data_IF_649008683136
#
_entry.id   IF_649008683136
#
_cell.length_a   1.000
_cell.length_b   1.000
_cell.length_c   1.000
_cell.angle_alpha   90.00
_cell.angle_beta   90.00
_cell.angle_gamma   90.00
#
_symmetry.space_group_name_H-M   'P 1'
#
loop_
_entity.id
_entity.type
_entity.pdbx_description
1 polymer ?
#
# COMPACT_ATOMS: atom_id res chain seq x y z
N UNK A 1 20.60 1.91 0.65
CA UNK A 1 20.90 2.42 -0.71
C UNK A 1 20.19 3.31 -0.65
N UNK A 2 21.12 5.04 -1.21
CA UNK A 2 20.14 6.05 -1.77
C UNK A 2 18.80 6.11 -1.91
N UNK A 3 18.27 7.19 -2.17
CA UNK A 3 16.98 7.17 -2.60
C UNK A 3 16.36 7.36 -3.94
N UNK A 4 18.34 7.58 -5.08
CA UNK A 4 18.21 7.55 -6.09
C UNK A 4 17.96 6.12 -6.78
N UNK A 5 19.42 5.38 -6.30
CA UNK A 5 18.93 4.04 -6.56
C UNK A 5 18.38 3.10 -7.16
N UNK A 6 17.20 2.67 -6.16
CA UNK A 6 15.96 2.28 -6.45
C UNK A 6 15.61 2.66 -7.82
N UNK A 7 15.15 4.04 -7.81
CA UNK A 7 14.79 4.84 -9.29
C UNK A 7 15.45 3.99 -10.75
N UNK A 8 16.92 4.43 -10.55
CA UNK A 8 17.56 4.15 -11.45
C UNK A 8 17.71 2.79 -11.77
N UNK A 9 17.79 1.65 -11.13
CA UNK A 9 17.21 0.21 -11.22
C UNK A 9 16.20 -0.25 -11.67
N UNK A 10 14.67 0.60 -11.56
CA UNK A 10 13.64 0.66 -12.38
C UNK A 10 13.59 1.16 -13.60
N UNK A 11 13.97 2.23 -13.96
CA UNK A 11 14.30 2.65 -15.30
C UNK A 11 15.42 1.62 -16.30
N UNK A 12 16.61 1.28 -15.53
CA UNK A 12 17.31 -0.03 -16.11
C UNK A 12 16.33 -1.72 -16.50
N UNK A 13 15.80 -1.74 -15.49
CA UNK A 13 14.50 -3.12 -15.79
C UNK A 13 13.70 -2.57 -17.10
N UNK A 14 13.38 -1.19 -17.10
CA UNK A 14 12.03 -0.56 -17.76
C UNK A 14 12.79 -0.90 -19.39
N UNK A 15 13.76 -0.29 -19.93
CA UNK A 15 14.00 -0.20 -20.53
C UNK A 15 14.83 -1.37 -21.21
N UNK A 16 15.51 -2.50 -20.17
CA UNK A 16 15.35 -3.67 -20.89
C UNK A 16 14.25 -4.75 -21.46
N UNK A 17 12.60 -4.30 -20.75
CA UNK A 17 12.01 -4.74 -20.92
C UNK A 17 11.05 -4.18 -22.28
N UNK A 18 11.57 -3.21 -22.22
CA UNK A 18 10.67 -2.64 -23.73
C UNK A 18 11.48 -2.85 -25.06
N UNK A 19 13.16 -3.06 -25.05
CA UNK A 19 13.34 -4.04 -25.81
C UNK A 19 13.49 -5.47 -26.20
N UNK A 20 12.42 -6.32 -24.83
CA UNK A 20 12.50 -7.91 -24.66
C UNK A 20 10.92 -7.88 -25.22
N UNK A 21 10.06 -6.89 -24.71
CA UNK A 21 8.68 -7.10 -25.49
C UNK A 21 8.55 -5.66 -26.18
N UNK A 22 8.44 -5.13 -27.16
CA UNK A 22 7.83 -4.36 -27.72
C UNK A 22 6.79 -3.78 -27.80
N UNK A 23 5.47 -4.68 -27.67
CA UNK A 23 4.45 -4.48 -27.63
C UNK A 23 4.01 -4.05 -26.32
N UNK A 24 4.56 -3.72 -25.16
CA UNK A 24 4.25 -2.90 -23.96
C UNK A 24 5.23 -1.72 -23.90
N UNK A 25 5.77 -1.01 -25.12
CA UNK A 25 6.54 0.23 -25.35
C UNK A 25 6.29 1.37 -24.91
N UNK A 26 4.78 1.64 -25.34
CA UNK A 26 4.28 2.82 -24.86
C UNK A 26 3.92 2.88 -23.71
N UNK A 27 3.19 1.38 -23.08
CA UNK A 27 2.96 1.35 -21.43
C UNK A 27 4.56 1.83 -20.50
N UNK A 28 5.25 1.01 -21.13
CA UNK A 28 6.81 1.45 -19.95
C UNK A 28 7.16 2.51 -20.44
N UNK A 29 7.13 3.54 -21.55
CA UNK A 29 7.69 4.43 -21.61
C UNK A 29 6.56 5.92 -20.71
N UNK A 30 5.75 5.23 -21.01
CA UNK A 30 4.71 6.21 -20.58
C UNK A 30 4.22 6.30 -18.94
N UNK A 31 4.43 5.03 -18.44
CA UNK A 31 4.62 4.89 -17.02
C UNK A 31 5.84 4.86 -16.21
N UNK A 32 6.78 4.73 -16.98
CA UNK A 32 8.63 4.60 -16.15
C UNK A 32 9.52 5.67 -17.10
N UNK A 33 9.65 5.61 -18.43
CA UNK A 33 10.42 6.13 -18.90
C UNK A 33 10.46 7.68 -18.99
N UNK A 34 9.29 8.24 -18.98
CA UNK A 34 9.12 9.87 -19.42
C UNK A 34 9.08 10.57 -18.25
N UNK A 35 9.31 9.86 -16.85
CA UNK A 35 9.52 10.83 -15.64
C UNK A 35 11.00 10.42 -15.15
N UNK A 36 11.19 11.61 -14.01
CA UNK A 36 12.20 11.81 -13.78
C UNK A 36 12.49 11.32 -12.66
N UNK A 37 11.25 10.68 -11.88
CA UNK A 37 11.56 10.27 -10.40
C UNK A 37 10.65 9.13 -10.11
N UNK A 38 10.54 8.32 -8.77
CA UNK A 38 9.77 7.33 -8.73
C UNK A 38 8.03 7.99 -8.36
N UNK A 39 8.20 8.97 -7.89
CA UNK A 39 7.30 10.01 -6.96
C UNK A 39 6.02 10.46 -8.01
N UNK A 40 6.61 10.76 -9.23
CA UNK A 40 6.19 11.33 -10.35
C UNK A 40 5.70 9.87 -11.51
N UNK A 41 6.61 8.71 -11.32
CA UNK A 41 6.16 7.84 -11.90
C UNK A 41 4.90 7.12 -11.33
N UNK A 42 4.79 7.20 -9.95
CA UNK A 42 4.04 6.58 -8.96
C UNK A 42 2.64 7.20 -9.00
N UNK A 43 2.76 8.77 -9.03
CA UNK A 43 1.74 9.55 -9.07
C UNK A 43 1.02 9.28 -10.74
N UNK A 44 1.35 9.26 -11.94
CA UNK A 44 0.97 8.95 -13.15
C UNK A 44 0.42 7.76 -13.35
N UNK A 45 1.02 6.41 -12.46
CA UNK A 45 0.67 5.18 -12.23
C UNK A 45 -1.19 5.15 -11.96
N UNK A 46 -0.88 5.52 -10.50
CA UNK A 46 -1.88 5.30 -9.68
C UNK A 46 -3.24 6.78 -10.18
N UNK A 47 -2.92 7.29 -10.81
CA UNK A 47 -3.92 8.08 -11.42
C UNK A 47 -4.61 7.73 -12.44
N UNK A 48 -3.69 6.60 -13.27
CA UNK A 48 -4.54 6.54 -14.14
C UNK A 48 -5.06 4.82 -14.03
N UNK A 49 -4.66 4.12 -12.91
CA UNK A 49 -5.79 3.07 -12.27
C UNK A 49 -6.70 3.89 -11.91
N UNK A 50 -6.66 4.76 -10.92
CA UNK A 50 -7.92 5.43 -10.08
C UNK A 50 -8.65 6.21 -10.62
N UNK A 51 -8.34 6.60 -12.24
CA UNK A 51 -10.07 7.40 -12.96
C UNK A 51 -11.00 7.25 -12.88
N UNK A 52 -11.57 8.12 -13.12
CA UNK A 52 -13.07 7.66 -13.15
C UNK A 52 -13.81 9.05 -14.39
N UNK A 53 -15.15 8.52 -15.24
CA UNK A 53 -15.33 9.66 -16.47
C UNK A 53 -15.28 11.11 -15.34
N UNK A 54 -16.09 10.49 -14.03
CA UNK A 54 -16.28 12.24 -13.38
C UNK A 54 -15.27 12.72 -12.72
N UNK A 55 -13.75 12.17 -12.55
CA UNK A 55 -12.65 12.92 -11.74
C UNK A 55 -11.08 11.65 -12.65
N UNK A 56 -10.72 12.47 -13.79
CA UNK A 56 -10.23 12.15 -14.75
C UNK A 56 -8.65 11.86 -14.26
N UNK A 57 -7.52 11.45 -15.23
CA UNK A 57 -6.68 10.83 -14.28
C UNK A 57 -5.39 12.40 -14.16
N UNK A 58 -5.38 13.26 -14.90
CA UNK A 58 -4.54 14.72 -14.97
C UNK A 58 -4.89 15.23 -13.41
N UNK A 59 -6.48 14.85 -13.31
CA UNK A 59 -6.60 15.88 -11.88
C UNK A 59 -6.19 15.03 -10.61
N UNK A 60 -6.31 13.97 -10.63
CA UNK A 60 -5.71 12.91 -9.56
C UNK A 60 -4.40 12.85 -10.02
N UNK A 61 -3.45 12.65 -11.15
CA UNK A 61 -2.15 13.27 -11.33
C UNK A 61 -1.80 14.45 -10.11
N UNK A 62 -2.54 15.78 -10.10
CA UNK A 62 -1.99 16.76 -9.80
C UNK A 62 -2.01 17.01 -8.34
N UNK A 63 -2.96 15.81 -7.98
CA UNK A 63 -3.42 16.15 -6.42
C UNK A 63 -1.94 14.74 -5.87
N UNK A 64 -1.80 13.54 -6.68
CA UNK A 64 -0.92 12.87 -5.88
C UNK A 64 0.66 13.58 -5.93
N UNK A 65 1.38 14.19 -6.83
CA UNK A 65 2.35 15.10 -6.84
C UNK A 65 2.29 15.62 -5.85
N UNK A 66 1.30 16.90 -5.87
CA UNK A 66 1.42 17.91 -4.74
C UNK A 66 1.12 17.30 -3.20
N UNK A 67 0.84 15.53 -2.88
CA UNK A 67 0.92 15.24 -2.15
C UNK A 67 2.38 14.64 -1.39
N UNK A 68 3.10 14.21 -2.65
CA UNK A 68 4.43 13.78 -2.21
C UNK A 68 5.06 14.86 -2.62
N UNK A 69 5.31 15.70 -2.65
CA UNK A 69 5.91 17.37 -2.74
C UNK A 69 5.64 17.95 -1.23
N UNK A 70 4.14 18.10 -0.51
CA UNK A 70 4.45 18.65 0.76
C UNK A 70 4.51 17.66 1.45
N UNK A 71 4.36 16.48 1.83
CA UNK A 71 4.77 15.50 2.69
C UNK A 71 5.95 14.05 1.62
N UNK A 72 7.00 14.56 1.93
CA UNK A 72 8.04 13.80 1.72
C UNK A 72 8.76 12.62 2.31
N UNK A 73 7.48 12.45 3.75
CA UNK A 73 7.32 11.02 3.72
C UNK A 73 6.70 9.96 3.25
N UNK A 74 5.73 10.20 2.49
CA UNK A 74 5.16 9.00 1.69
C UNK A 74 6.23 8.74 0.60
N UNK A 75 7.47 9.65 -0.18
CA UNK A 75 8.39 8.73 -0.92
C UNK A 75 8.97 7.68 -0.20
N UNK A 76 9.26 8.24 1.20
CA UNK A 76 10.20 7.50 1.80
C UNK A 76 9.74 5.71 2.26
N UNK A 77 8.31 6.12 2.48
CA UNK A 77 7.51 4.78 2.78
C UNK A 77 7.49 4.05 1.97
N UNK A 78 7.26 4.56 0.40
CA UNK A 78 6.88 4.16 -0.64
C UNK A 78 8.17 3.37 -1.36
N UNK A 79 9.61 3.61 -1.22
CA UNK A 79 10.72 3.36 -1.11
C UNK A 79 10.89 1.95 -0.06
N UNK A 80 10.92 2.20 1.39
CA UNK A 80 10.97 1.31 2.01
C UNK A 80 9.57 -0.24 1.39
N UNK A 81 8.69 0.20 1.58
CA UNK A 81 7.40 -0.96 1.15
C UNK A 81 7.80 -1.66 -0.05
N UNK A 82 8.91 -1.14 -1.32
CA UNK A 82 9.38 -1.88 -2.21
C UNK A 82 10.63 -2.63 -1.94
N UNK A 83 11.09 -2.15 -0.99
CA UNK A 83 12.75 -3.07 -0.31
C UNK A 83 11.85 -3.79 0.36
N UNK A 84 10.84 -3.90 0.92
CA UNK A 84 9.75 -5.14 1.76
C UNK A 84 9.76 -6.27 0.94
N UNK A 85 9.13 -5.55 -0.21
CA UNK A 85 8.53 -6.71 -1.03
C UNK A 85 9.73 -7.63 -1.90
N UNK A 86 10.69 -6.91 -2.13
CA UNK A 86 11.93 -7.52 -2.90
C UNK A 86 12.95 -8.22 -1.76
N UNK A 87 12.70 -8.15 -0.45
CA UNK A 87 13.49 -8.61 0.29
C UNK A 87 12.02 -9.95 1.24
N UNK A 88 11.04 -9.92 1.15
CA UNK A 88 10.13 -11.14 1.58
C UNK A 88 9.92 -12.08 0.61
N UNK A 89 9.49 -11.16 -0.90
CA UNK A 89 8.69 -11.99 -1.71
C UNK A 89 9.93 -13.26 -2.63
N UNK A 90 9.74 -14.12 -2.59
CA UNK A 90 10.54 -14.80 -3.48
C UNK A 90 10.91 -14.89 -5.13
N UNK A 91 9.27 -14.60 -5.46
CA UNK A 91 8.29 -14.02 -6.83
C UNK A 91 9.10 -12.85 -7.25
N UNK A 92 9.03 -12.16 -6.16
CA UNK A 92 9.67 -10.44 -6.68
C UNK A 92 11.00 -10.42 -6.75
N UNK A 93 11.78 -10.31 -7.77
CA UNK A 93 13.03 -10.30 -8.35
C UNK A 93 14.02 -9.14 -8.49
N UNK A 94 12.43 -8.01 -8.82
CA UNK A 94 12.89 -7.09 -9.75
C UNK A 94 11.86 -5.84 -9.18
N UNK A 95 12.52 -4.62 -8.98
CA UNK A 95 11.31 -3.77 -8.12
C UNK A 95 10.48 -2.59 -9.16
N UNK A 96 10.80 -2.77 -10.88
CA UNK A 96 9.73 -2.48 -11.58
C UNK A 96 8.41 -3.79 -11.38
N UNK A 97 8.67 -4.81 -11.24
CA UNK A 97 7.07 -5.84 -10.74
C UNK A 97 6.67 -5.33 -10.26
N UNK A 98 6.74 -4.81 -8.73
CA UNK A 98 5.33 -4.21 -7.67
C UNK A 98 5.39 -3.20 -7.96
N UNK A 99 6.04 -2.20 -8.74
CA UNK A 99 5.47 -1.13 -9.32
C UNK A 99 4.97 -0.74 -10.32
N UNK A 100 4.83 -2.05 -11.21
CA UNK A 100 4.05 -1.60 -12.37
C UNK A 100 2.62 -3.10 -12.27
N UNK A 101 2.74 -4.03 -11.37
CA UNK A 101 1.66 -5.44 -11.62
C UNK A 101 0.92 -5.95 -10.04
N UNK A 102 1.96 -4.90 -9.06
CA UNK A 102 1.09 -5.63 -7.77
C UNK A 102 0.24 -4.70 -7.44
N UNK A 103 -0.93 -5.03 -7.40
CA UNK A 103 -2.14 -4.19 -6.79
C UNK A 103 -1.79 -4.38 -5.20
N UNK A 104 -1.45 -4.81 -4.30
CA UNK A 104 -1.37 -4.57 -2.99
C UNK A 104 -0.48 -3.49 -2.57
N UNK A 105 0.92 -3.46 -3.54
CA UNK A 105 1.17 -2.51 -3.25
C UNK A 105 0.93 -0.78 -3.92
N UNK A 106 -0.06 -0.94 -5.04
CA UNK A 106 -1.00 0.29 -5.38
C UNK A 106 -1.97 0.79 -4.79
N UNK A 107 -2.37 0.04 -3.97
CA UNK A 107 -3.52 -0.21 -2.75
C UNK A 107 -3.38 0.72 -1.78
N UNK A 108 -2.17 0.24 -1.20
CA UNK A 108 -1.08 0.73 -0.04
C UNK A 108 -0.83 2.04 -0.73
N UNK A 109 -0.15 2.42 -1.71
CA UNK A 109 0.61 3.83 -1.99
C UNK A 109 -0.83 4.43 -2.26
N UNK A 110 -1.78 3.91 -2.78
CA UNK A 110 -3.01 5.08 -3.07
C UNK A 110 -3.24 5.55 -1.78
N UNK A 111 -3.61 4.40 -0.79
CA UNK A 111 -4.29 4.94 0.69
C UNK A 111 -3.41 5.55 1.20
N UNK A 112 -1.85 6.12 1.40
CA UNK A 112 -1.04 6.98 1.87
C UNK A 112 -1.13 8.39 0.93
N UNK A 113 -1.66 8.38 0.32
CA UNK A 113 -1.97 9.65 -0.71
C UNK A 113 -3.57 9.49 -0.12
N UNK A 114 -4.58 9.04 0.40
CA UNK A 114 -6.00 9.38 0.87
C UNK A 114 -5.22 9.53 2.51
N UNK A 115 -4.56 9.01 3.38
CA UNK A 115 -4.19 9.28 4.42
C UNK A 115 -4.19 11.01 4.61
N UNK A 116 -2.87 11.42 3.92
CA UNK A 116 -2.49 12.53 3.73
C UNK A 116 -3.45 13.52 3.41
N UNK A 117 -4.68 13.09 2.86
CA UNK A 117 -5.86 14.21 2.52
C UNK A 117 -6.48 14.25 3.47
N UNK A 118 -6.35 13.04 4.48
CA UNK A 118 -7.61 13.09 5.53
C UNK A 118 -7.17 13.61 6.61
N UNK A 119 -5.87 14.03 7.11
CA UNK A 119 -4.75 14.52 7.69
C UNK A 119 -4.56 16.39 7.56
N UNK A 120 -5.06 16.74 6.28
CA UNK A 120 -5.48 18.11 5.76
C UNK A 120 -7.41 18.32 5.82
N UNK A 121 -7.36 17.68 6.63
CA UNK A 121 -9.18 17.70 6.94
C UNK A 121 -10.03 17.72 5.52
N UNK A 122 -9.02 17.14 4.52
CA UNK A 122 -10.08 16.60 2.60
C UNK A 122 -10.72 15.35 3.16
N UNK A 123 -11.86 15.16 3.78
CA UNK A 123 -11.95 14.17 4.22
C UNK A 123 -13.25 13.40 2.97
N UNK A 124 -13.86 14.85 2.41
CA UNK A 124 -14.30 13.84 1.00
C UNK A 124 -13.54 13.46 -0.23
N UNK A 125 -12.38 14.13 -0.17
CA UNK A 125 -11.10 13.30 -1.23
C UNK A 125 -10.84 12.10 -0.58
N UNK A 126 -10.69 12.36 0.73
CA UNK A 126 -10.32 10.79 1.71
C UNK A 126 -10.80 9.69 1.10
N UNK A 127 -12.10 9.96 1.08
CA UNK A 127 -13.29 8.97 1.47
C UNK A 127 -13.47 7.83 -0.30
N UNK A 128 -13.20 9.32 -1.39
CA UNK A 128 -13.61 9.14 -2.71
C UNK A 128 -12.13 8.20 -3.15
N UNK A 129 -11.01 8.75 -2.81
CA UNK A 129 -9.61 7.68 -2.70
C UNK A 129 -10.22 6.45 -2.21
N UNK A 130 -10.63 6.03 -1.01
CA UNK A 130 -10.49 4.81 -0.42
C UNK A 130 -11.55 3.91 -1.37
N UNK A 131 -12.46 4.61 -1.62
CA UNK A 131 -13.47 3.98 -2.61
C UNK A 131 -13.13 3.31 -4.28
N UNK A 132 -12.32 4.46 -4.26
CA UNK A 132 -11.27 3.94 -6.07
C UNK A 132 -10.60 3.04 -5.57
N UNK A 133 -9.74 2.47 -4.94
CA UNK A 133 -9.01 2.35 -4.53
C UNK A 133 -9.54 0.93 -3.75
N UNK A 134 -10.55 0.91 -3.02
CA UNK A 134 -11.90 -0.53 -3.16
C UNK A 134 -12.34 -1.31 -4.34
N UNK A 135 -12.91 -0.19 -4.77
CA UNK A 135 -13.01 -0.61 -6.28
C UNK A 135 -12.13 -1.43 -7.20
N UNK A 136 -11.01 -0.64 -7.37
CA UNK A 136 -10.01 -1.10 -8.71
C UNK A 136 -9.20 -2.67 -8.08
N UNK A 137 -9.09 -2.32 -6.45
CA UNK A 137 -7.65 -3.27 -6.54
C UNK A 137 -8.41 -4.37 -5.45
N UNK A 138 -9.59 -4.15 -5.07
CA UNK A 138 -10.54 -5.03 -3.98
C UNK A 138 -9.34 -4.79 -2.35
N UNK A 139 -9.25 -3.84 -2.13
CA UNK A 139 -8.42 -3.11 -0.90
C UNK A 139 -9.43 -2.30 -0.08
N UNK A 140 -9.83 -2.50 0.87
CA UNK A 140 -10.49 -1.32 1.40
C UNK A 140 -9.74 -1.30 2.95
N UNK A 141 -8.95 -0.26 2.92
CA UNK A 141 -8.46 0.95 3.63
C UNK A 141 -8.94 1.88 3.88
N UNK A 142 -9.53 2.56 5.35
CA UNK A 142 -9.77 3.37 5.76
C UNK A 142 -9.07 5.09 6.13
N UNK A 143 -9.39 6.02 5.58
CA UNK A 143 -7.89 7.14 5.37
C UNK A 143 -7.10 7.25 7.06
N UNK A 144 -8.33 7.51 7.70
CA UNK A 144 -7.97 7.70 9.21
C UNK A 144 -6.93 6.29 10.02
N UNK A 145 -6.73 5.09 8.94
CA UNK A 145 -6.03 4.18 9.91
C UNK A 145 -3.95 5.10 9.84
N UNK A 146 -3.55 4.37 10.82
CA UNK A 146 -2.03 4.64 10.80
C UNK A 146 -1.04 3.18 10.49
N UNK A 147 -0.39 3.50 9.00
CA UNK A 147 0.01 2.47 8.90
C UNK A 147 1.48 3.00 8.62
N UNK A 148 2.78 2.13 9.18
CA UNK A 148 3.82 2.58 9.13
C UNK A 148 4.57 2.34 7.60
N UNK A 149 5.98 2.19 7.60
CA UNK A 149 6.77 1.81 6.37
C UNK A 149 7.39 0.62 6.18
N UNK A 150 7.98 0.00 5.03
CA UNK A 150 8.00 -1.40 4.96
C UNK A 150 7.61 -2.89 5.20
N UNK A 151 6.19 -1.93 4.54
CA UNK A 151 5.19 -2.54 4.76
C UNK A 151 5.00 -3.16 3.24
N UNK A 152 4.42 -5.30 3.34
CA UNK A 152 3.83 -6.08 2.54
C UNK A 152 3.04 -6.89 2.52
N UNK A 153 1.84 -6.13 1.30
CA UNK A 153 0.56 -6.81 1.15
C UNK A 153 0.89 -7.62 -0.07
N UNK A 154 0.61 -9.44 -0.02
CA UNK A 154 0.78 -10.36 -0.83
C UNK A 154 -0.12 -10.34 -1.51
N UNK A 155 -0.90 -10.60 -2.75
CA UNK A 155 -1.89 -10.83 -3.54
C UNK A 155 -3.20 -9.73 -3.38
N UNK A 156 -3.33 -9.35 -1.77
CA UNK A 156 -4.30 -8.04 -1.53
C UNK A 156 -5.96 -8.50 -1.19
N UNK A 157 -6.03 -9.30 -2.17
CA UNK A 157 -7.32 -9.29 -2.60
C UNK A 157 -8.39 -9.87 -1.41
N UNK A 158 -9.70 -8.72 -1.17
CA UNK A 158 -9.97 -8.37 0.21
C UNK A 158 -9.81 -8.20 1.24
N UNK A 159 -8.78 -7.56 1.41
CA UNK A 159 -7.97 -6.61 2.67
C UNK A 159 -8.96 -5.77 3.24
N UNK A 160 -9.51 -5.86 4.37
CA UNK A 160 -10.00 -4.51 4.75
C UNK A 160 -9.00 -4.06 6.34
N UNK A 161 -9.00 -2.99 6.14
CA UNK A 161 -8.29 -2.39 7.16
C UNK A 161 -9.25 -1.05 7.92
N UNK A 162 -9.64 -1.05 9.14
CA UNK A 162 -10.84 -0.21 9.61
C UNK A 162 -9.87 1.02 10.24
N UNK A 163 -10.96 2.08 10.60
CA UNK A 163 -10.87 3.39 10.19
C UNK A 163 -9.51 3.97 11.58
N UNK A 164 -9.75 3.06 13.38
CA UNK A 164 -8.35 3.42 14.47
C UNK A 164 -7.66 2.10 14.11
N UNK A 165 -7.36 1.27 13.53
CA UNK A 165 -5.91 0.52 12.98
C UNK A 165 -4.94 1.11 12.87
N UNK A 166 -4.05 0.59 13.73
CA UNK A 166 -2.58 0.76 13.78
C UNK A 166 -1.65 -0.34 13.25
N UNK A 167 -0.96 -0.05 12.25
CA UNK A 167 -0.19 -1.01 11.71
C UNK A 167 1.49 -0.52 11.80
N UNK A 168 2.24 -0.90 13.00
CA UNK A 168 4.01 -0.40 13.21
C UNK A 168 4.72 -0.95 11.69
N UNK A 169 5.75 -0.63 11.82
CA UNK A 169 6.61 -0.85 10.49
C UNK A 169 7.09 -2.32 10.18
N UNK A 170 7.44 -2.61 9.26
CA UNK A 170 7.84 -3.66 8.72
C UNK A 170 7.00 -5.31 8.84
N UNK A 171 5.53 -4.78 8.65
CA UNK A 171 4.46 -5.59 8.67
C UNK A 171 4.28 -6.09 6.97
N UNK A 172 3.82 -7.81 7.18
CA UNK A 172 3.51 -8.45 6.36
C UNK A 172 2.42 -8.71 6.12
N UNK A 173 1.14 -9.07 5.24
CA UNK A 173 -0.14 -9.90 5.48
C UNK A 173 0.18 -10.34 4.13
N UNK A 174 -0.74 -11.64 3.77
CA UNK A 174 -1.17 -11.86 2.54
C UNK A 174 -2.92 -11.38 2.57
N UNK A 175 -3.74 -11.86 1.50
CA UNK A 175 -5.26 -11.70 1.21
C UNK A 175 -5.88 -11.92 2.03
N UNK A 176 -7.37 -11.90 1.65
CA UNK A 176 -8.31 -11.59 2.92
C UNK A 176 -8.04 -11.39 4.30
N UNK A 177 -7.10 -10.58 4.52
CA UNK A 177 -6.81 -10.37 5.73
C UNK A 177 -7.93 -8.93 6.56
N UNK A 178 -8.54 -9.19 7.90
CA UNK A 178 -9.35 -7.77 8.23
C UNK A 178 -8.62 -7.94 9.52
N UNK A 179 -8.47 -6.40 9.31
CA UNK A 179 -7.66 -5.37 10.94
C UNK A 179 -9.18 -5.03 11.57
N UNK A 180 -10.54 -5.53 11.70
CA UNK A 180 -11.69 -5.12 11.64
C UNK A 180 -12.14 -4.78 13.22
N UNK A 181 -13.13 -3.61 13.39
CA UNK A 181 -13.86 -3.63 14.72
C UNK A 181 -14.74 -5.43 14.97
N UNK A 182 -15.42 -4.98 16.27
CA UNK A 182 -16.15 -5.95 16.59
C UNK A 182 -17.92 -5.35 16.50
N UNK A 183 -18.05 -4.45 15.99
CA UNK A 183 -19.84 -3.50 15.81
C UNK A 183 -20.11 -3.22 16.89
N UNK A 184 -19.35 -3.23 18.01
CA UNK A 184 -20.27 -3.14 19.29
C UNK A 184 -19.97 -1.97 19.57
N UNK A 185 -18.80 -1.38 19.77
CA UNK A 185 -18.14 0.23 20.19
C UNK A 185 -17.82 1.07 19.32
N UNK A 186 -18.27 2.22 19.69
CA UNK A 186 -17.60 3.70 18.93
C UNK A 186 -16.39 3.43 19.26
N UNK A 187 -15.43 4.79 18.95
CA UNK A 187 -14.09 5.28 19.11
C UNK A 187 -13.10 4.16 18.82
N UNK A 188 -12.37 4.13 19.36
CA UNK A 188 -10.54 3.27 19.35
C UNK A 188 -11.43 1.53 19.60
N UNK A 189 -11.46 1.36 17.97
CA UNK A 189 -12.15 -0.28 18.45
C UNK A 189 -11.57 -1.11 17.18
N UNK A 190 -10.02 -0.79 16.55
CA UNK A 190 -9.43 -2.00 16.08
C UNK A 190 -8.09 -2.28 16.18
N UNK A 191 -7.62 -3.34 15.43
CA UNK A 191 -6.20 -4.20 15.84
C UNK A 191 -5.12 -2.52 16.28
N UNK A 192 -4.33 -2.87 17.12
CA UNK A 192 -2.97 -2.36 17.28
C UNK A 192 -1.75 -4.01 16.37
N UNK A 193 -0.92 -3.42 15.57
CA UNK A 193 -0.37 -4.25 15.20
C UNK A 193 1.05 -4.08 15.29
N UNK A 194 1.98 -4.32 15.91
CA UNK A 194 3.37 -4.36 16.27
C UNK A 194 4.13 -4.47 15.03
N UNK A 195 5.63 -3.87 15.11
CA UNK A 195 6.36 -4.48 13.90
C UNK A 195 7.14 -5.66 14.06
N UNK A 196 7.43 -5.86 12.48
CA UNK A 196 7.69 -7.17 11.83
C UNK A 196 6.37 -7.70 12.63
N UNK A 197 5.18 -8.05 12.55
CA UNK A 197 4.26 -8.87 12.31
C UNK A 197 4.00 -9.43 11.12
N UNK A 198 3.65 -10.53 11.35
CA UNK A 198 2.85 -11.43 9.73
C UNK A 198 1.62 -12.08 10.03
N UNK A 199 0.49 -11.86 9.02
CA UNK A 199 -0.65 -12.39 9.31
C UNK A 199 -0.86 -12.94 7.94
N UNK A 200 -1.33 -14.28 8.24
CA UNK A 200 -1.36 -15.37 7.18
C UNK A 200 -3.13 -15.18 6.37
N UNK A 201 -2.74 -15.44 5.45
CA UNK A 201 -4.23 -15.38 4.53
C UNK A 201 -5.71 -15.37 5.40
N UNK A 202 -6.52 -15.27 5.10
CA UNK A 202 -7.70 -15.08 5.41
C UNK A 202 -7.89 -14.78 7.22
N UNK A 203 -6.83 -14.71 7.68
CA UNK A 203 -7.02 -14.11 8.91
C UNK A 203 -7.78 -12.56 9.78
N UNK A 204 -8.41 -13.10 10.58
CA UNK A 204 -9.51 -11.89 10.74
C UNK A 204 -9.12 -11.84 12.64
N UNK A 205 -8.41 -10.50 12.85
CA UNK A 205 -8.03 -9.39 13.70
C UNK A 205 -9.08 -8.37 14.12
N UNK A 206 -9.99 -8.82 15.15
CA UNK A 206 -11.41 -7.69 15.52
C UNK A 206 -11.21 -7.34 17.21
N UNK A 207 -11.00 -6.29 16.85
CA UNK A 207 -11.28 -5.65 18.07
C UNK A 207 -10.24 -4.45 18.58
N UNK A 208 -10.54 -3.41 19.75
CA UNK A 208 -8.87 -2.79 19.85
C UNK A 208 -7.89 -3.85 20.81
N UNK A 209 -7.30 -4.82 20.51
CA UNK A 209 -6.50 -6.04 20.66
C UNK A 209 -4.93 -5.50 19.82
N UNK A 210 -4.23 -5.86 20.72
CA UNK A 210 -3.00 -5.70 20.37
C UNK A 210 -2.15 -6.89 19.73
N UNK A 211 -1.67 -6.97 18.48
CA UNK A 211 -0.62 -7.95 18.21
C UNK A 211 0.35 -7.69 18.15
N UNK A 212 1.64 -8.69 18.90
CA UNK A 212 2.47 -8.19 19.64
C UNK A 212 3.57 -8.01 18.06
N UNK A 213 5.12 -7.45 18.85
CA UNK A 213 5.90 -6.80 17.81
C UNK A 213 6.85 -8.47 17.17
N UNK A 214 6.76 -8.44 15.82
CA UNK A 214 7.52 -9.84 15.42
C UNK A 214 6.43 -11.23 15.62
N UNK A 215 4.79 -11.61 16.38
CA UNK A 215 4.50 -12.37 16.50
C UNK A 215 3.36 -12.90 14.74
N UNK A 216 3.50 -13.79 14.79
CA UNK A 216 2.87 -14.14 13.54
C UNK A 216 1.47 -14.64 13.74
N UNK A 217 0.34 -14.33 12.81
CA UNK A 217 -0.67 -15.00 12.91
C UNK A 217 -0.98 -16.18 11.91
N UNK A 218 -1.25 -17.16 11.80
CA UNK A 218 -1.42 -18.44 11.48
C UNK A 218 -2.20 -17.87 10.08
N UNK A 219 -2.78 -18.61 9.05
CA UNK A 219 -3.85 -18.65 7.68
C UNK A 219 -4.90 -18.65 8.27
N UNK A 220 -6.50 -18.09 8.17
CA UNK A 220 -7.69 -18.15 8.43
C UNK A 220 -8.18 -18.23 9.81
N UNK A 221 -6.96 -17.51 11.06
CA UNK A 221 -7.02 -17.51 12.15
C UNK A 221 -8.07 -16.46 12.54
N UNK A 222 -8.78 -16.79 13.29
CA UNK A 222 -9.79 -15.44 13.73
C UNK A 222 -9.45 -14.90 16.06
N UNK A 223 -8.69 -13.68 15.85
CA UNK A 223 -8.05 -13.55 16.78
C UNK A 223 -8.91 -12.42 17.43
N UNK A 224 -9.27 -12.60 18.53
CA UNK A 224 -10.06 -11.48 19.34
C UNK A 224 -9.48 -11.19 20.97
N UNK A 225 -8.64 -11.78 21.22
CA UNK A 225 -7.60 -11.33 22.66
C UNK A 225 -5.84 -11.17 21.58
N UNK A 226 -5.56 -10.67 23.02
CA UNK A 226 -4.15 -9.74 22.32
C UNK A 226 -3.15 -10.74 22.46
N UNK A 227 -2.14 -10.88 21.27
CA UNK A 227 -1.26 -11.65 20.78
C UNK A 227 0.36 -11.48 21.61
N UNK A 228 1.00 -11.86 22.28
CA UNK A 228 2.11 -11.89 22.92
C UNK A 228 3.42 -11.40 21.68
N UNK A 229 4.41 -10.99 21.79
CA UNK A 229 5.50 -10.62 20.76
C UNK A 229 5.97 -12.09 20.89
N UNK A 230 6.12 -11.72 19.55
CA UNK A 230 7.52 -13.18 18.72
C UNK A 230 6.71 -14.33 19.07
N UNK A 231 5.36 -14.53 19.27
CA UNK A 231 5.00 -15.97 19.30
C UNK A 231 4.31 -16.55 17.87
N UNK A 232 3.62 -17.29 17.85
CA UNK A 232 2.67 -17.75 16.23
C UNK A 232 1.32 -18.47 16.82
#
# INVERSE_FOLDING_TARGET
MPHTEIWNRIREEAASDLLAEPALGDFLQATILDHEDLDEALSYLLADKLASPSVPAERLRELFVHAFADDPSIGIAVREDLRAIISRDPAARRYATPLLYFKGFHALQGYRIAHYYWTQERVQLALYLQSRISEKFAVDIHPAARIGKGIMFDHATSVVIGETAVVEDDFSMLHEVTLGGTGKVGGDRHPKIGRGVMIGAGAKVLGNIRVGEGAKVGAGSVVLDDVPPFTT
#
